data_IF_292207730766
#
_entry.id   IF_292207730766
#
_cell.length_a   1.000
_cell.length_b   1.000
_cell.length_c   1.000
_cell.angle_alpha   90.00
_cell.angle_beta   90.00
_cell.angle_gamma   90.00
#
_symmetry.space_group_name_H-M   'P 1'
#
loop_
_entity.id
_entity.type
_entity.pdbx_description
1 polymer ?
#
# COMPACT_ATOMS: atom_id res chain seq x y z
N UNK A 1 -7.59 9.75 12.04
CA UNK A 1 -6.41 8.95 11.74
C UNK A 1 -6.27 8.57 10.17
N UNK A 2 -7.20 7.53 10.31
CA UNK A 2 -7.76 6.73 8.98
C UNK A 2 -7.93 8.07 7.86
N UNK A 3 -9.05 8.92 8.37
CA UNK A 3 -9.37 9.84 7.18
C UNK A 3 -8.59 10.48 6.72
N UNK A 4 -7.42 11.04 7.07
CA UNK A 4 -6.21 11.65 6.16
C UNK A 4 -5.72 10.83 5.05
N UNK A 5 -5.52 9.45 5.70
CA UNK A 5 -5.18 8.83 4.64
C UNK A 5 -6.13 8.38 3.22
N UNK A 6 -7.28 8.69 3.58
CA UNK A 6 -8.51 8.33 2.73
C UNK A 6 -8.79 9.62 1.51
N UNK A 7 -8.52 10.82 2.46
CA UNK A 7 -8.78 12.50 1.80
C UNK A 7 -7.89 12.14 0.79
N UNK A 8 -6.13 11.53 1.00
CA UNK A 8 -4.66 11.55 0.14
C UNK A 8 -5.53 10.25 -1.15
N UNK A 9 -5.90 9.01 -0.51
CA UNK A 9 -5.83 8.34 -1.60
C UNK A 9 -7.22 9.01 -2.63
N UNK A 10 -7.93 9.57 -2.27
CA UNK A 10 -9.24 10.13 -2.97
C UNK A 10 -8.76 11.28 -4.01
N UNK A 11 -7.66 11.75 -4.08
CA UNK A 11 -6.90 12.39 -4.46
C UNK A 11 -5.89 12.02 -5.81
N UNK A 12 -6.06 10.15 -5.78
CA UNK A 12 -5.42 9.31 -6.38
C UNK A 12 -6.24 9.36 -7.68
N UNK A 13 -5.51 9.02 -9.04
CA UNK A 13 -5.64 8.61 -10.61
C UNK A 13 -6.94 7.35 -10.29
N UNK A 14 -8.06 6.79 -11.00
CA UNK A 14 -9.05 6.04 -10.46
C UNK A 14 -8.47 5.05 -11.02
N UNK A 15 -7.10 4.68 -12.12
CA UNK A 15 -6.56 3.34 -12.45
C UNK A 15 -6.03 3.25 -10.97
N UNK A 16 -5.19 4.15 -10.98
CA UNK A 16 -3.93 3.96 -9.26
C UNK A 16 -4.78 3.45 -8.13
N UNK A 17 -6.11 4.09 -7.81
CA UNK A 17 -7.09 3.55 -6.83
C UNK A 17 -7.84 2.00 -7.52
N UNK A 18 -8.26 1.57 -8.41
CA UNK A 18 -8.56 0.24 -8.58
C UNK A 18 -6.88 -0.70 -8.21
N UNK A 19 -5.95 -0.30 -9.14
CA UNK A 19 -4.92 -1.29 -8.45
C UNK A 19 -4.49 -1.31 -6.72
N UNK A 20 -4.44 -0.20 -6.55
CA UNK A 20 -4.61 -0.48 -4.51
C UNK A 20 -5.77 -0.93 -4.06
N UNK A 21 -6.93 -1.31 -4.67
CA UNK A 21 -7.70 -1.62 -4.07
C UNK A 21 -7.58 -2.97 -4.57
N UNK A 22 -7.09 -3.45 -5.39
CA UNK A 22 -6.71 -5.15 -5.87
C UNK A 22 -6.03 -5.62 -4.79
N UNK A 23 -4.61 -5.13 -4.83
CA UNK A 23 -3.63 -5.21 -3.81
C UNK A 23 -4.00 -5.28 -2.47
N UNK A 24 -5.31 -4.57 -1.89
CA UNK A 24 -5.89 -4.52 -0.53
C UNK A 24 -6.23 -5.53 -0.67
N UNK A 25 -7.11 -6.37 -1.54
CA UNK A 25 -7.50 -7.94 -1.18
C UNK A 25 -6.21 -9.12 -1.53
N UNK A 26 -5.35 -8.92 -2.31
CA UNK A 26 -4.74 -9.65 -2.01
C UNK A 26 -3.44 -10.13 -0.88
N UNK A 27 -3.85 -11.20 -0.16
CA UNK A 27 -3.15 -11.94 0.99
C UNK A 27 -1.47 -11.95 0.81
N UNK A 28 -0.69 -11.99 -0.60
CA UNK A 28 0.43 -12.12 -0.57
C UNK A 28 0.80 -10.61 -0.72
N UNK A 29 0.15 -9.64 -1.24
CA UNK A 29 0.57 -7.91 -0.72
C UNK A 29 0.59 -7.82 0.61
N UNK A 30 -0.67 -7.89 1.18
CA UNK A 30 -0.71 -7.57 2.93
C UNK A 30 0.24 -8.08 3.82
N UNK A 31 0.80 -9.72 2.82
CA UNK A 31 1.56 -10.23 3.90
C UNK A 31 3.13 -9.86 3.68
N UNK A 32 3.30 -9.04 2.90
CA UNK A 32 4.77 -7.67 3.07
C UNK A 32 4.70 -6.50 3.98
N UNK A 33 2.83 -6.59 4.29
CA UNK A 33 2.89 -5.10 5.13
C UNK A 33 2.99 -5.57 6.99
N UNK A 34 2.59 -7.04 6.83
CA UNK A 34 2.09 -7.37 8.43
C UNK A 34 3.67 -8.00 8.45
N UNK A 35 4.66 -8.70 7.56
CA UNK A 35 5.94 -9.45 8.17
C UNK A 35 6.82 -8.66 7.97
N UNK A 36 7.38 -8.01 9.07
CA UNK A 36 8.56 -6.95 9.13
C UNK A 36 9.80 -7.13 8.45
N UNK A 37 10.24 -8.77 8.53
CA UNK A 37 11.20 -8.70 6.84
C UNK A 37 11.22 -8.48 5.61
N UNK A 38 10.04 -8.71 5.50
CA UNK A 38 9.09 -7.96 3.86
C UNK A 38 9.15 -7.21 3.51
N UNK A 39 8.37 -6.04 5.09
CA UNK A 39 8.43 -4.97 4.71
C UNK A 39 9.78 -4.46 4.67
N UNK A 40 10.69 -4.59 5.46
CA UNK A 40 11.92 -4.24 5.12
C UNK A 40 12.28 -4.36 3.61
N UNK A 41 12.32 -5.29 3.09
CA UNK A 41 12.55 -5.77 1.76
C UNK A 41 11.72 -4.72 1.02
N UNK A 42 10.55 -4.43 1.53
CA UNK A 42 9.42 -3.76 0.31
C UNK A 42 9.94 -2.19 0.47
N UNK A 43 10.30 -1.63 1.79
CA UNK A 43 11.13 -0.48 2.29
C UNK A 43 12.30 0.09 1.74
N UNK A 44 13.30 -1.08 1.10
CA UNK A 44 14.01 -0.81 0.80
C UNK A 44 13.81 -0.94 -1.07
N UNK A 45 12.93 -1.91 -1.32
CA UNK A 45 12.87 -1.61 -2.91
C UNK A 45 12.14 -0.26 -2.91
N UNK A 46 11.50 -0.30 -2.75
CA UNK A 46 10.65 1.29 -3.33
C UNK A 46 11.28 2.14 -2.93
N UNK A 47 12.86 2.57 -1.53
CA UNK A 47 13.28 3.45 -1.58
C UNK A 47 12.55 4.38 -0.61
N UNK A 48 12.05 3.85 0.02
CA UNK A 48 11.21 4.77 0.60
C UNK A 48 11.71 4.50 2.29
N UNK A 49 12.12 6.25 2.58
CA UNK A 49 13.12 6.50 3.49
C UNK A 49 12.25 6.19 5.23
#
# INVERSE_FOLDING_TARGET
>A
MKDKYLAELAKLDEKVLEKLASLSKSEKALSYFKNPALYAILKNFLKIK
#
